data_IF_568929219688
#
_entry.id   IF_568929219688
#
_cell.length_a   1.000
_cell.length_b   1.000
_cell.length_c   1.000
_cell.angle_alpha   90.00
_cell.angle_beta   90.00
_cell.angle_gamma   90.00
#
_symmetry.space_group_name_H-M   'P 1'
#
loop_
_entity.id
_entity.type
_entity.pdbx_description
1 polymer ?
#
# COMPACT_ATOMS: atom_id res chain seq x y z
N UNK A 1 2.10 -58.57 15.76
CA UNK A 1 2.53 -59.10 14.45
C UNK A 1 3.15 -57.40 13.87
N UNK A 2 3.72 -56.97 14.30
CA UNK A 2 5.43 -57.24 14.00
C UNK A 2 6.21 -57.36 12.62
N UNK A 3 6.37 -56.66 11.69
CA UNK A 3 7.79 -56.55 11.26
C UNK A 3 7.56 -54.67 10.31
N UNK A 4 8.29 -54.20 10.45
CA UNK A 4 9.75 -53.93 9.73
C UNK A 4 10.02 -53.90 8.39
N UNK A 5 10.57 -53.04 7.47
CA UNK A 5 11.40 -52.08 7.50
C UNK A 5 11.64 -51.87 6.39
N UNK A 6 12.40 -50.07 6.03
CA UNK A 6 14.04 -50.05 5.76
C UNK A 6 13.63 -48.80 5.38
N UNK A 7 15.12 -47.95 5.61
CA UNK A 7 15.38 -46.54 5.50
C UNK A 7 16.44 -47.22 4.43
N UNK A 8 16.89 -46.06 3.61
CA UNK A 8 18.41 -45.96 3.22
C UNK A 8 18.64 -45.77 1.37
N UNK A 9 18.66 -44.71 1.13
CA UNK A 9 19.76 -44.51 0.25
C UNK A 9 20.16 -42.97 -0.11
N UNK A 10 21.32 -42.62 0.22
CA UNK A 10 21.53 -41.29 -0.67
C UNK A 10 22.41 -41.42 -1.75
N UNK A 11 22.37 -40.50 -2.78
CA UNK A 11 23.92 -40.25 -3.01
C UNK A 11 24.01 -39.31 -4.04
N UNK A 12 25.46 -38.19 -3.52
CA UNK A 12 25.53 -36.79 -4.30
C UNK A 12 26.20 -37.04 -5.72
N UNK A 13 26.15 -35.75 -6.09
CA UNK A 13 26.96 -35.68 -7.29
C UNK A 13 27.77 -34.29 -7.12
N UNK A 14 28.99 -34.00 -7.44
CA UNK A 14 30.25 -33.06 -7.05
C UNK A 14 30.05 -32.18 -8.00
N UNK A 15 30.93 -30.93 -7.43
CA UNK A 15 31.51 -30.15 -8.25
C UNK A 15 32.58 -30.18 -9.43
N UNK A 16 32.42 -28.93 -10.39
CA UNK A 16 33.80 -28.67 -11.09
C UNK A 16 33.26 -28.05 -12.15
N UNK A 17 33.44 -26.63 -12.18
CA UNK A 17 34.74 -26.01 -12.10
C UNK A 17 34.99 -24.38 -12.17
N UNK A 18 36.13 -24.39 -11.59
CA UNK A 18 36.90 -22.37 -11.47
C UNK A 18 36.84 -22.11 -13.25
N UNK A 19 36.92 -20.35 -12.83
CA UNK A 19 37.71 -19.87 -13.48
C UNK A 19 37.39 -19.01 -13.99
N UNK A 20 37.34 -17.50 -13.57
CA UNK A 20 37.93 -16.34 -14.27
C UNK A 20 38.09 -15.12 -13.27
N UNK A 21 38.87 -14.67 -13.07
CA UNK A 21 39.45 -13.66 -12.42
C UNK A 21 39.30 -12.31 -13.08
N UNK A 22 38.98 -11.22 -12.75
CA UNK A 22 38.32 -9.65 -13.06
C UNK A 22 38.04 -8.74 -11.82
N UNK A 23 39.33 -8.64 -11.25
CA UNK A 23 39.11 -6.89 -10.57
C UNK A 23 38.98 -6.13 -11.27
N UNK A 24 37.96 -5.26 -11.19
CA UNK A 24 37.89 -3.78 -11.42
C UNK A 24 37.65 -2.84 -10.23
N UNK A 25 38.76 -2.09 -9.95
CA UNK A 25 38.56 -1.05 -9.27
C UNK A 25 37.29 -0.43 -9.04
N UNK A 26 36.52 0.05 -7.80
CA UNK A 26 35.65 1.40 -7.90
C UNK A 26 36.90 2.30 -7.84
N UNK A 27 36.32 3.60 -8.64
CA UNK A 27 36.95 5.19 -7.82
C UNK A 27 35.99 5.39 -7.05
N UNK A 28 36.87 6.00 -5.61
CA UNK A 28 35.85 7.05 -5.20
C UNK A 28 35.30 8.42 -5.01
N UNK A 29 34.08 8.33 -5.49
CA UNK A 29 33.54 9.64 -6.47
C UNK A 29 34.15 10.39 -4.68
N UNK A 30 34.80 11.25 -4.46
CA UNK A 30 34.89 12.31 -3.60
C UNK A 30 34.02 13.34 -3.22
N UNK A 31 33.11 13.29 -2.25
CA UNK A 31 32.46 14.50 -1.96
C UNK A 31 32.64 15.87 -1.86
N UNK A 32 32.50 16.90 -2.38
CA UNK A 32 33.21 18.02 -1.94
C UNK A 32 32.87 18.64 -0.53
N UNK A 33 33.64 18.90 0.24
CA UNK A 33 33.54 19.89 1.36
C UNK A 33 33.11 21.50 1.58
N UNK A 34 32.84 22.18 2.25
CA UNK A 34 32.00 23.38 2.53
C UNK A 34 33.09 24.42 2.22
N UNK A 35 32.97 25.57 1.35
CA UNK A 35 33.80 26.64 1.65
C UNK A 35 33.01 27.75 2.21
N UNK A 36 33.95 27.74 3.69
CA UNK A 36 34.20 28.71 4.64
C UNK A 36 34.75 29.98 3.98
N UNK A 37 33.95 30.98 4.25
CA UNK A 37 34.78 32.36 4.02
C UNK A 37 33.89 33.00 4.93
N UNK A 38 34.33 33.90 5.87
CA UNK A 38 34.53 35.26 6.63
C UNK A 38 34.49 35.99 5.63
N UNK A 39 34.09 37.55 6.22
CA UNK A 39 33.73 38.68 7.44
C UNK A 39 33.31 39.36 6.72
N UNK A 40 32.20 40.53 7.11
CA UNK A 40 32.51 41.25 8.03
C UNK A 40 31.38 42.27 8.98
N UNK A 41 31.51 42.85 9.50
CA UNK A 41 30.73 43.45 10.56
C UNK A 41 30.32 44.85 9.94
N UNK A 42 28.72 45.11 10.42
CA UNK A 42 28.67 46.52 10.88
C UNK A 42 27.37 46.79 11.52
N UNK A 43 27.43 46.81 13.03
CA UNK A 43 26.41 47.86 13.90
C UNK A 43 25.10 47.75 13.99
N UNK A 44 24.38 48.26 14.85
CA UNK A 44 23.29 48.55 15.89
C UNK A 44 22.02 48.76 14.96
N UNK A 45 20.83 48.08 15.85
CA UNK A 45 20.49 48.89 17.30
C UNK A 45 19.11 48.42 17.54
N UNK A 46 19.19 48.46 19.15
CA UNK A 46 18.10 47.93 19.52
C UNK A 46 16.93 48.29 19.41
N UNK A 47 15.68 47.56 19.63
CA UNK A 47 14.38 48.53 20.44
C UNK A 47 14.17 47.93 21.70
N UNK A 48 13.54 49.11 22.58
CA UNK A 48 13.17 49.02 23.75
C UNK A 48 11.53 48.11 23.69
N UNK A 49 11.42 47.23 25.16
CA UNK A 49 10.47 46.93 25.46
C UNK A 49 9.17 48.12 25.49
N UNK A 50 7.93 48.14 24.73
CA UNK A 50 6.52 48.76 25.34
C UNK A 50 5.88 47.82 25.63
N UNK A 51 4.91 47.51 26.75
CA UNK A 51 3.39 47.38 26.68
C UNK A 51 2.94 48.00 27.34
N UNK A 52 1.85 48.00 27.34
CA UNK A 52 0.10 48.09 26.25
C UNK A 52 -0.58 48.90 26.33
N UNK A 53 -1.82 49.62 26.11
CA UNK A 53 -2.74 49.95 26.35
C UNK A 53 -4.15 48.72 26.14
N UNK A 54 -5.22 48.60 27.10
CA UNK A 54 -6.25 47.65 26.96
C UNK A 54 -6.82 48.16 26.35
N UNK A 55 -7.86 47.36 25.95
CA UNK A 55 -9.48 47.50 26.16
C UNK A 55 -10.22 47.44 24.31
N UNK A 56 -10.58 46.24 24.31
CA UNK A 56 -11.23 45.93 22.89
C UNK A 56 -11.69 44.32 22.54
N UNK A 57 -12.89 43.92 22.55
CA UNK A 57 -13.12 43.05 22.29
C UNK A 57 -13.56 43.00 20.71
N UNK A 58 -13.39 41.88 19.65
CA UNK A 58 -14.42 41.37 19.56
C UNK A 58 -14.48 39.82 20.23
N UNK A 59 -15.23 39.74 20.73
CA UNK A 59 -16.04 38.05 20.66
C UNK A 59 -15.71 37.56 19.63
N UNK A 60 -14.39 35.98 20.19
CA UNK A 60 -13.66 35.41 18.77
C UNK A 60 -15.55 34.62 18.60
N UNK A 61 -16.07 35.15 17.45
CA UNK A 61 -16.55 34.25 16.23
C UNK A 61 -16.14 32.69 16.53
N UNK A 62 -16.23 31.47 17.05
CA UNK A 62 -15.83 30.34 16.80
C UNK A 62 -16.30 30.03 15.40
N UNK A 63 -15.41 30.54 14.89
CA UNK A 63 -15.49 30.02 13.46
C UNK A 63 -15.44 28.70 13.19
N UNK A 64 -16.50 28.06 13.27
CA UNK A 64 -16.68 26.66 13.49
C UNK A 64 -16.03 25.71 11.60
N UNK A 65 -14.97 26.26 11.36
CA UNK A 65 -14.06 25.44 10.39
C UNK A 65 -15.19 23.69 10.57
N UNK A 66 -15.72 23.43 9.43
CA UNK A 66 -15.97 22.14 9.32
C UNK A 66 -14.92 21.21 10.28
N UNK A 67 -15.24 20.53 11.06
CA UNK A 67 -14.63 19.42 12.01
C UNK A 67 -14.48 18.44 10.96
N UNK A 68 -12.91 18.54 10.10
CA UNK A 68 -12.62 17.33 9.33
C UNK A 68 -12.64 16.21 10.18
N UNK A 69 -13.33 15.55 11.00
CA UNK A 69 -13.08 14.33 11.64
C UNK A 69 -14.42 13.67 11.67
N UNK A 70 -15.46 13.56 10.78
CA UNK A 70 -16.51 12.68 10.46
C UNK A 70 -15.86 11.18 9.60
N UNK A 71 -14.82 11.41 8.67
CA UNK A 71 -14.66 10.49 7.78
C UNK A 71 -12.99 9.78 7.41
N UNK A 72 -12.33 10.14 8.70
CA UNK A 72 -10.97 9.73 8.73
C UNK A 72 -10.87 8.80 8.77
N UNK A 73 -11.93 7.70 9.73
CA UNK A 73 -12.22 6.59 9.90
C UNK A 73 -12.08 5.40 9.07
N UNK A 74 -13.31 6.12 7.82
CA UNK A 74 -13.70 5.47 7.24
C UNK A 74 -12.69 5.45 6.06
N UNK A 75 -11.87 6.01 5.52
CA UNK A 75 -10.80 6.15 4.79
C UNK A 75 -10.02 4.93 5.38
N UNK A 76 -9.53 5.05 6.21
CA UNK A 76 -8.53 4.20 6.88
C UNK A 76 -8.92 2.54 7.28
N UNK A 77 -10.23 2.42 6.97
CA UNK A 77 -10.96 1.31 7.22
C UNK A 77 -11.14 0.69 5.96
N UNK A 78 -11.92 1.54 5.35
CA UNK A 78 -12.05 0.86 3.68
C UNK A 78 -11.05 1.54 2.66
N UNK A 79 -10.56 2.49 2.73
CA UNK A 79 -9.73 2.93 1.61
C UNK A 79 -8.48 2.57 1.40
N UNK A 80 -7.66 2.66 2.62
CA UNK A 80 -6.33 2.37 3.43
C UNK A 80 -5.82 1.44 2.71
N UNK A 81 -6.50 -0.39 3.06
CA UNK A 81 -6.20 -1.25 2.17
C UNK A 81 -5.75 -1.55 0.77
N UNK A 82 -6.62 -0.45 0.04
CA UNK A 82 -6.22 -0.68 -1.59
C UNK A 82 -5.40 0.73 -2.02
N UNK A 83 -5.19 1.11 -1.20
CA UNK A 83 -4.36 2.44 -1.23
C UNK A 83 -4.13 3.22 -2.96
N UNK A 84 -2.67 1.97 -3.18
CA UNK A 84 -2.65 2.71 -4.52
C UNK A 84 -3.54 2.76 -6.06
N UNK A 85 -4.26 1.25 -5.78
CA UNK A 85 -5.43 1.11 -7.02
C UNK A 85 -6.14 1.97 -6.97
N UNK A 86 -6.46 2.66 -5.72
CA UNK A 86 -7.87 3.93 -5.98
C UNK A 86 -7.19 5.10 -6.02
N UNK A 87 -5.71 5.36 -5.72
CA UNK A 87 -4.95 6.45 -6.08
C UNK A 87 -4.50 6.24 -7.85
N UNK A 88 -4.86 5.35 -8.65
CA UNK A 88 -4.97 5.21 -10.13
C UNK A 88 -6.09 5.21 -10.57
N UNK A 89 -7.20 4.88 -9.86
CA UNK A 89 -8.39 5.09 -10.17
C UNK A 89 -8.80 4.09 -10.57
N UNK A 90 -8.64 2.44 -10.74
CA UNK A 90 -8.36 1.63 -10.68
C UNK A 90 -9.87 1.18 -10.06
N UNK A 91 -11.28 0.34 -10.91
CA UNK A 91 -12.30 0.11 -10.88
C UNK A 91 -13.08 -1.06 -10.99
N UNK A 92 -13.63 -2.05 -10.70
CA UNK A 92 -14.32 -3.08 -10.41
C UNK A 92 -15.64 -3.73 -10.09
N UNK A 93 -16.49 -3.97 -11.07
CA UNK A 93 -17.94 -4.46 -11.13
C UNK A 93 -17.99 -5.39 -9.82
N UNK A 94 -17.24 -6.47 -9.25
CA UNK A 94 -17.75 -7.69 -8.99
C UNK A 94 -16.30 -8.48 -8.36
N UNK A 95 -16.40 -8.46 -7.55
CA UNK A 95 -14.83 -9.80 -7.05
C UNK A 95 -13.87 -10.39 -7.84
N UNK A 96 -14.87 -10.84 -8.52
CA UNK A 96 -13.93 -12.06 -9.45
C UNK A 96 -13.13 -11.15 -10.31
N UNK A 97 -13.57 -9.61 -11.05
CA UNK A 97 -12.86 -8.93 -11.79
C UNK A 97 -11.11 -9.03 -11.11
N UNK A 98 -10.72 -9.01 -9.62
CA UNK A 98 -9.17 -8.77 -9.48
C UNK A 98 -8.45 -9.74 -10.13
N UNK A 99 -9.09 -10.28 -10.63
CA UNK A 99 -8.07 -11.59 -10.69
C UNK A 99 -6.98 -11.32 -12.06
N UNK A 100 -7.08 -10.16 -13.10
CA UNK A 100 -6.27 -9.86 -13.47
C UNK A 100 -5.54 -8.46 -13.37
N UNK A 101 -5.58 -8.15 -11.87
CA UNK A 101 -4.34 -7.23 -11.31
C UNK A 101 -4.47 -8.11 -9.70
N UNK A 102 -4.58 -9.21 -9.34
CA UNK A 102 -4.27 -9.27 -8.07
C UNK A 102 -3.12 -8.96 -7.59
N UNK A 103 -2.21 -8.95 -8.23
CA UNK A 103 -0.71 -8.74 -7.30
C UNK A 103 -1.08 -7.41 -6.84
N UNK A 104 -1.56 -6.57 -7.80
CA UNK A 104 -1.43 -4.99 -7.11
C UNK A 104 -2.59 -5.16 -5.96
N UNK A 105 -3.44 -5.61 -5.35
CA UNK A 105 -4.48 -5.92 -4.40
C UNK A 105 -3.63 -6.38 -3.58
N UNK A 106 -2.79 -6.96 -3.50
CA UNK A 106 -2.38 -8.54 -3.09
C UNK A 106 -1.35 -7.57 -2.25
N UNK A 107 -0.36 -6.60 -2.81
CA UNK A 107 0.49 -6.12 -2.49
C UNK A 107 0.09 -4.56 -1.88
N UNK A 108 -1.16 -4.12 -1.68
CA UNK A 108 -1.30 -2.95 -1.33
C UNK A 108 -1.85 -3.20 -0.15
N UNK A 109 -2.50 -4.51 0.09
CA UNK A 109 -3.58 -4.80 1.17
C UNK A 109 -1.83 -5.68 2.06
N UNK A 110 -0.68 -6.25 1.75
CA UNK A 110 0.25 -6.34 2.55
C UNK A 110 1.02 -5.48 3.13
N UNK A 111 1.14 -4.40 2.52
CA UNK A 111 1.80 -2.72 2.98
C UNK A 111 0.52 -2.66 3.94
N UNK A 112 -0.40 -1.97 4.16
CA UNK A 112 -1.65 -1.89 4.76
C UNK A 112 -1.42 -2.40 5.92
N UNK A 113 -1.14 -4.03 5.78
CA UNK A 113 -1.44 -4.38 6.97
C UNK A 113 0.05 -4.10 7.76
N UNK A 114 1.28 -4.33 7.19
CA UNK A 114 2.78 -4.09 7.50
C UNK A 114 2.84 -2.41 8.51
N UNK A 115 2.35 -1.86 7.50
CA UNK A 115 1.80 -0.10 8.85
C UNK A 115 1.04 -0.41 9.94
N UNK A 116 0.24 -1.12 9.84
CA UNK A 116 -1.04 -1.40 10.67
C UNK A 116 -0.54 -2.03 12.25
N UNK A 117 0.78 -2.92 11.45
CA UNK A 117 1.35 -3.85 12.32
C UNK A 117 0.57 -4.91 13.01
N UNK A 118 -0.13 -5.53 11.38
CA UNK A 118 -0.77 -6.68 11.14
C UNK A 118 0.14 -7.56 11.12
N UNK A 119 0.02 -8.74 10.98
CA UNK A 119 0.60 -10.05 10.38
C UNK A 119 0.72 -9.77 8.98
N UNK A 120 1.60 -9.76 7.91
CA UNK A 120 2.07 -9.06 6.78
C UNK A 120 2.60 -10.21 5.98
N UNK A 121 2.11 -10.77 5.01
CA UNK A 121 2.92 -11.52 3.92
C UNK A 121 4.95 -11.12 3.68
N UNK A 122 4.98 -9.81 3.56
CA UNK A 122 6.10 -8.77 3.68
C UNK A 122 7.31 -9.18 4.58
N UNK A 123 6.66 -9.48 5.47
CA UNK A 123 7.30 -10.06 6.74
C UNK A 123 8.20 -11.12 7.22
N UNK A 124 7.51 -12.10 6.40
CA UNK A 124 7.71 -13.70 6.38
C UNK A 124 8.06 -13.58 5.00
N UNK A 125 7.92 -13.16 4.04
CA UNK A 125 8.49 -13.02 2.54
C UNK A 125 9.35 -12.25 2.17
N UNK A 126 10.57 -11.69 2.81
CA UNK A 126 11.11 -10.50 2.60
C UNK A 126 11.90 -11.01 0.86
N UNK A 127 12.44 -11.85 0.27
CA UNK A 127 13.01 -12.01 -0.87
C UNK A 127 11.69 -11.89 -1.80
N UNK A 128 10.74 -11.31 -1.55
CA UNK A 128 9.65 -11.67 -2.52
C UNK A 128 8.73 -12.90 -2.82
N UNK A 129 9.41 -13.73 -2.89
CA UNK A 129 9.16 -15.34 -3.46
C UNK A 129 7.84 -15.53 -2.71
N UNK A 130 6.51 -15.32 -2.98
CA UNK A 130 5.60 -15.99 -2.21
C UNK A 130 4.62 -17.35 -2.11
N UNK A 131 4.65 -17.84 -1.71
CA UNK A 131 3.46 -19.26 -1.41
C UNK A 131 2.36 -18.70 -1.88
N UNK A 132 1.18 -19.73 -3.39
CA UNK A 132 0.48 -18.91 -3.57
C UNK A 132 -0.79 -19.02 -2.52
N UNK A 133 -0.94 -19.99 -1.44
CA UNK A 133 -1.98 -19.92 -0.54
C UNK A 133 -1.86 -18.71 0.30
N UNK A 134 -0.50 -18.31 0.73
CA UNK A 134 -0.56 -17.04 1.62
C UNK A 134 -1.05 -15.58 0.73
N UNK A 135 -0.83 -15.56 -0.57
CA UNK A 135 -1.24 -14.70 -1.37
C UNK A 135 -2.82 -15.12 -1.16
N UNK A 136 -3.64 -16.51 -1.52
CA UNK A 136 -5.02 -16.17 -2.04
C UNK A 136 -5.77 -15.97 -0.37
N UNK A 137 -4.78 -16.80 0.47
CA UNK A 137 -5.24 -16.19 1.92
C UNK A 137 -5.28 -14.67 2.30
N UNK A 138 -4.46 -13.91 1.79
CA UNK A 138 -4.51 -12.53 2.05
C UNK A 138 -6.32 -11.82 1.33
N UNK A 139 -5.89 -12.17 -0.21
CA UNK A 139 -6.72 -11.38 -0.64
C UNK A 139 -8.34 -11.77 -0.66
N UNK A 140 -8.51 -13.46 -0.22
CA UNK A 140 -9.69 -13.92 0.72
C UNK A 140 -10.17 -12.62 1.78
N UNK A 141 -9.32 -12.32 2.73
CA UNK A 141 -9.95 -11.92 3.66
C UNK A 141 -10.51 -10.34 3.23
N UNK A 142 -10.51 -9.84 1.89
CA UNK A 142 -10.71 -8.72 1.71
C UNK A 142 -11.65 -8.61 0.21
N UNK A 143 -11.83 -9.84 -0.45
CA UNK A 143 -12.52 -10.39 -1.44
C UNK A 143 -13.40 -11.58 -1.29
N UNK A 144 -14.47 -11.35 -1.81
CA UNK A 144 -15.13 -12.94 -2.04
C UNK A 144 -14.94 -13.47 -3.29
N UNK A 145 -13.09 -14.16 -3.64
CA UNK A 145 -12.93 -14.58 -4.70
C UNK A 145 -12.21 -16.02 -4.37
N UNK A 146 -12.23 -16.89 -5.17
CA UNK A 146 -12.14 -18.03 -5.18
C UNK A 146 -10.60 -18.39 -5.48
N UNK A 147 -9.63 -19.19 -5.04
CA UNK A 147 -8.35 -19.74 -5.98
C UNK A 147 -7.96 -19.64 -6.91
N UNK A 148 -9.20 -20.18 -8.32
CA UNK A 148 -9.08 -20.39 -9.45
C UNK A 148 -8.86 -18.97 -10.28
N UNK A 149 -9.43 -17.75 -9.64
CA UNK A 149 -9.68 -16.72 -10.02
C UNK A 149 -8.21 -16.12 -10.24
N UNK A 150 -7.78 -16.17 -8.67
CA UNK A 150 -6.29 -15.65 -8.74
C UNK A 150 -5.38 -16.35 -9.55
N UNK A 151 -5.97 -17.87 -9.57
CA UNK A 151 -4.65 -18.49 -10.49
C UNK A 151 -4.48 -18.20 -12.03
N UNK A 152 -6.19 -18.25 -12.30
CA UNK A 152 -6.27 -17.95 -13.47
C UNK A 152 -5.49 -16.36 -14.02
N UNK A 153 -5.35 -15.43 -13.50
CA UNK A 153 -4.57 -14.31 -13.49
C UNK A 153 -3.08 -14.82 -13.65
N UNK A 154 -2.53 -15.60 -12.42
CA UNK A 154 -1.17 -15.61 -12.43
C UNK A 154 -0.68 -16.14 -14.02
N UNK A 155 -2.03 -16.92 -14.11
CA UNK A 155 -1.78 -17.97 -15.59
C UNK A 155 -1.58 -17.06 -16.62
N UNK A 156 -2.10 -16.03 -16.79
CA UNK A 156 -2.49 -15.20 -17.97
C UNK A 156 -1.38 -13.84 -17.86
N UNK A 157 -1.31 -12.94 -16.89
CA UNK A 157 -0.65 -12.18 -16.98
C UNK A 157 0.94 -11.95 -16.22
N UNK A 158 1.21 -13.40 -15.40
CA UNK A 158 2.42 -13.17 -14.66
C UNK A 158 3.01 -14.88 -14.56
N UNK A 159 2.69 -15.22 -15.88
CA UNK A 159 3.14 -16.63 -16.05
C UNK A 159 4.75 -17.01 -16.14
N UNK A 160 5.72 -16.06 -16.05
CA UNK A 160 7.05 -15.71 -15.90
C UNK A 160 7.11 -15.63 -14.45
N UNK A 161 6.58 -15.45 -13.50
CA UNK A 161 6.86 -14.71 -12.35
C UNK A 161 6.16 -16.34 -11.39
N UNK A 162 5.17 -17.31 -11.77
CA UNK A 162 4.54 -18.42 -11.20
C UNK A 162 5.74 -19.43 -11.66
N UNK A 163 6.42 -20.15 -10.27
CA UNK A 163 7.01 -21.90 -10.27
C UNK A 163 5.81 -22.37 -10.05
N UNK A 164 5.47 -23.32 -10.99
CA UNK A 164 4.19 -24.32 -10.50
C UNK A 164 4.79 -25.44 -9.81
N UNK A 165 6.24 -25.64 -9.80
CA UNK A 165 6.98 -26.90 -8.67
C UNK A 165 7.34 -26.87 -7.56
N UNK A 166 7.51 -25.19 -7.15
CA UNK A 166 7.41 -24.58 -6.24
C UNK A 166 6.03 -24.12 -5.20
N UNK A 167 5.02 -23.83 -6.44
CA UNK A 167 3.97 -23.16 -5.63
C UNK A 167 3.83 -21.76 -5.68
N UNK A 168 5.34 -20.87 -6.16
CA UNK A 168 5.06 -19.59 -5.50
C UNK A 168 5.29 -18.64 -6.53
N UNK A 169 4.65 -17.25 -6.49
CA UNK A 169 5.16 -16.28 -6.84
C UNK A 169 6.19 -15.35 -6.87
N UNK A 170 6.86 -15.01 -7.34
CA UNK A 170 8.13 -13.82 -7.21
C UNK A 170 7.42 -12.58 -7.71
N UNK A 171 7.60 -11.72 -6.88
CA UNK A 171 7.51 -10.48 -7.38
C UNK A 171 8.52 -9.61 -6.39
N UNK A 172 8.87 -8.34 -7.24
CA UNK A 172 9.52 -7.74 -7.07
C UNK A 172 8.76 -6.48 -6.68
N UNK A 173 8.46 -5.70 -5.22
CA UNK A 173 8.04 -4.97 -4.75
C UNK A 173 7.76 -3.47 -5.61
N UNK A 174 7.41 -2.57 -5.80
CA UNK A 174 7.46 -1.19 -5.94
C UNK A 174 7.16 -0.86 -7.08
N UNK A 175 6.02 0.35 -6.82
CA UNK A 175 5.10 0.57 -8.51
C UNK A 175 6.19 1.73 -8.69
N UNK A 176 6.66 2.37 -7.59
CA UNK A 176 7.05 3.49 -7.91
C UNK A 176 5.78 4.47 -8.66
N UNK A 177 6.31 6.29 -8.12
CA UNK A 177 5.13 7.10 -8.64
C UNK A 177 4.34 8.00 -8.26
N UNK A 178 3.22 9.25 -8.32
CA UNK A 178 2.80 9.88 -7.58
C UNK A 178 1.09 9.33 -8.09
N UNK A 179 0.08 9.07 -7.09
CA UNK A 179 -0.81 8.16 -7.34
C UNK A 179 -1.62 10.13 -6.87
N UNK A 180 -2.82 9.87 -6.99
CA UNK A 180 -4.08 10.99 -6.89
C UNK A 180 -4.34 10.93 -5.50
N UNK A 181 -4.30 11.75 -4.61
CA UNK A 181 -4.90 12.04 -3.31
C UNK A 181 -6.13 11.27 -3.36
N UNK A 182 -6.44 10.59 -2.14
CA UNK A 182 -8.20 10.23 -2.18
C UNK A 182 -8.94 11.13 -1.12
N UNK A 183 -10.13 12.00 -1.24
CA UNK A 183 -10.84 12.49 -0.31
C UNK A 183 -12.14 11.28 0.06
N UNK A 184 -12.67 11.03 0.79
CA UNK A 184 -13.98 10.53 1.79
C UNK A 184 -14.67 11.73 1.43
N UNK A 185 -16.12 11.39 0.62
CA UNK A 185 -16.97 12.60 0.02
C UNK A 185 -18.24 12.26 0.61
N UNK A 186 -18.58 10.90 1.07
CA UNK A 186 -19.43 10.52 1.87
C UNK A 186 -19.61 8.79 2.09
N UNK A 187 -20.55 8.63 3.21
CA UNK A 187 -20.80 7.14 3.45
C UNK A 187 -21.87 7.17 3.96
N UNK A 188 -22.75 6.11 3.62
CA UNK A 188 -23.97 5.59 4.14
C UNK A 188 -23.71 3.69 4.78
N UNK A 189 -24.38 3.77 5.25
CA UNK A 189 -24.42 2.40 6.14
C UNK A 189 -25.32 1.44 6.08
N UNK A 190 -26.11 0.30 5.76
CA UNK A 190 -27.13 -0.08 5.61
C UNK A 190 -27.14 -1.96 5.98
N UNK A 191 -28.24 -1.73 6.65
CA UNK A 191 -27.70 -3.42 7.21
C UNK A 191 -27.26 -4.41 6.37
N UNK A 192 -25.84 -4.91 6.71
CA UNK A 192 -25.01 -5.39 6.14
C UNK A 192 -24.20 -4.90 5.04
N UNK A 193 -24.20 -3.87 4.78
CA UNK A 193 -23.58 -3.64 3.59
C UNK A 193 -23.17 -1.51 4.02
N UNK A 194 -22.05 -1.38 3.49
CA UNK A 194 -21.95 0.26 3.38
C UNK A 194 -21.54 0.61 1.96
N UNK A 195 -21.55 1.71 1.70
CA UNK A 195 -21.33 2.24 0.05
C UNK A 195 -20.76 3.87 0.79
N UNK A 196 -19.13 3.65 0.30
CA UNK A 196 -18.05 5.13 0.65
C UNK A 196 -18.22 5.56 -1.00
N UNK A 197 -18.29 7.09 -0.79
CA UNK A 197 -18.12 7.66 -1.79
C UNK A 197 -16.75 8.52 -1.72
N UNK A 198 -16.12 8.77 -2.70
CA UNK A 198 -14.54 9.39 -2.41
C UNK A 198 -14.45 10.44 -3.99
N UNK A 199 -13.31 11.30 -3.81
CA UNK A 199 -13.04 11.62 -5.42
C UNK A 199 -11.63 11.76 -4.87
N UNK A 200 -10.63 11.46 -5.87
CA UNK A 200 -9.44 11.92 -6.23
C UNK A 200 -9.36 12.68 -6.66
N UNK A 201 -7.71 13.68 -6.52
CA UNK A 201 -7.77 15.29 -6.49
C UNK A 201 -6.28 15.03 -6.97
N UNK A 202 -6.01 15.60 -8.17
CA UNK A 202 -4.42 15.69 -8.73
C UNK A 202 -3.17 15.85 -7.28
N UNK A 203 -2.34 15.30 -7.38
CA UNK A 203 -1.42 15.29 -6.39
C UNK A 203 -0.65 16.50 -6.13
N UNK A 204 -0.69 17.49 -7.64
CA UNK A 204 0.14 18.60 -7.64
C UNK A 204 -1.16 19.43 -7.44
N UNK A 205 -2.11 20.06 -8.02
CA UNK A 205 -2.41 20.90 -8.16
C UNK A 205 -4.09 20.87 -7.04
N UNK A 206 -4.32 19.97 -6.63
CA UNK A 206 -5.59 19.67 -5.83
C UNK A 206 -6.37 19.57 -6.69
N UNK A 207 -6.66 19.51 -7.89
CA UNK A 207 -8.14 19.83 -8.36
C UNK A 207 -8.87 18.40 -8.49
N UNK A 208 -10.03 17.65 -8.82
CA UNK A 208 -10.34 16.80 -8.54
C UNK A 208 -10.50 16.16 -10.16
N UNK A 209 -9.90 14.90 -10.20
CA UNK A 209 -9.60 14.11 -11.41
C UNK A 209 -10.90 13.06 -11.56
N UNK A 210 -11.53 12.82 -10.50
CA UNK A 210 -12.84 11.54 -10.93
C UNK A 210 -13.20 11.55 -9.47
N UNK A 211 -14.66 10.89 -9.44
CA UNK A 211 -15.25 10.63 -8.34
C UNK A 211 -15.83 8.71 -8.78
N UNK A 212 -16.19 8.65 -7.35
CA UNK A 212 -16.08 7.43 -7.17
C UNK A 212 -17.29 6.69 -6.00
N UNK A 213 -17.59 5.48 -6.06
CA UNK A 213 -18.10 4.85 -5.32
C UNK A 213 -17.90 3.48 -5.28
N UNK A 214 -17.41 3.11 -4.03
CA UNK A 214 -17.09 1.91 -3.62
C UNK A 214 -18.14 1.22 -2.69
N UNK A 215 -18.69 -0.26 -3.09
CA UNK A 215 -19.58 -0.91 -1.94
C UNK A 215 -18.64 -1.93 -1.24
N UNK A 216 -19.34 -2.12 -0.17
CA UNK A 216 -18.15 -3.35 0.90
C UNK A 216 -19.37 -4.12 1.23
N UNK A 217 -19.46 -5.29 1.57
CA UNK A 217 -19.98 -6.46 2.51
C UNK A 217 -19.84 -6.04 3.84
N UNK A 218 -20.67 -5.52 5.04
CA UNK A 218 -20.16 -6.08 6.40
C UNK A 218 -20.32 -7.28 7.19
N UNK A 219 -19.34 -7.25 7.43
CA UNK A 219 -19.91 -9.12 8.30
C UNK A 219 -19.72 -9.21 9.73
N UNK A 220 -20.53 -10.24 10.51
CA UNK A 220 -21.29 -10.14 11.82
C UNK A 220 -19.86 -10.14 12.82
N UNK A 221 -18.40 -10.29 12.63
CA UNK A 221 -17.19 -10.25 12.69
C UNK A 221 -16.57 -8.72 13.01
N UNK A 222 -17.49 -7.93 12.57
CA UNK A 222 -17.11 -7.13 12.66
C UNK A 222 -15.70 -6.29 10.73
N UNK A 223 -15.38 -7.59 10.21
CA UNK A 223 -14.58 -7.75 8.85
C UNK A 223 -15.70 -6.89 7.93
N UNK A 224 -15.12 -6.79 7.03
CA UNK A 224 -15.93 -6.48 5.55
C UNK A 224 -15.18 -7.16 4.47
N UNK A 225 -16.11 -7.01 3.22
CA UNK A 225 -15.61 -8.12 2.26
C UNK A 225 -15.69 -6.57 0.84
N UNK A 226 -14.94 -5.83 -0.17
CA UNK A 226 -15.25 -5.55 -1.47
C UNK A 226 -16.34 -6.21 -1.82
N UNK A 227 -16.88 -4.98 -2.59
CA UNK A 227 -18.04 -6.06 -3.47
C UNK A 227 -18.08 -5.09 -5.25
N UNK A 228 -17.67 -3.88 -5.26
CA UNK A 228 -17.56 -3.20 -6.36
C UNK A 228 -17.00 -1.67 -5.99
N UNK A 229 -16.11 -1.32 -7.09
CA UNK A 229 -15.64 0.31 -6.99
C UNK A 229 -16.45 0.75 -8.79
N UNK A 230 -16.79 2.04 -8.82
CA UNK A 230 -17.01 2.13 -9.73
C UNK A 230 -16.94 3.63 -9.45
N UNK A 231 -16.75 4.08 -10.75
CA UNK A 231 -16.27 5.88 -10.98
C UNK A 231 -17.98 6.39 -11.59
N UNK A 232 -17.88 7.51 -10.97
CA UNK A 232 -19.41 8.04 -10.57
C UNK A 232 -19.31 9.15 -11.33
N UNK A 233 -20.72 9.92 -12.15
CA UNK A 233 -20.94 11.25 -12.54
C UNK A 233 -20.40 12.90 -11.76
#
# INVERSE_FOLDING_TARGET
>A
MKMKTMRILAAALAAACLGACGEREQPAASLPQPVVSSEAESVSQAPEAVSPPASGAPEQAASSAPQEEPLAWVRETYLDPLGWELNIGQTFDSPQQIGANWMFYFEDIAIYRQQQGLESPLDDYPDGCYPVEVVVSCLTQYFEVDQQTILAGVQADFRSRYDPVAGTITHEAGRGGVGNRIEVTGYTEEEGAATIQYRQLDYYTGEPSGSFQMEVRLLEDGSFRYLSIQEIP
#
